data_IF_588008158052
#
_entry.id   IF_588008158052
#
_cell.length_a   1.000
_cell.length_b   1.000
_cell.length_c   1.000
_cell.angle_alpha   90.00
_cell.angle_beta   90.00
_cell.angle_gamma   90.00
#
_symmetry.space_group_name_H-M   'P 1'
#
loop_
_entity.id
_entity.type
_entity.pdbx_description
1 polymer ?
#
# COMPACT_ATOMS: atom_id res chain seq x y z
N UNK A 1 -10.79 1.33 -18.13
CA UNK A 1 -12.17 0.67 -18.91
C UNK A 1 -12.93 0.87 -16.79
N UNK A 2 -14.07 1.18 -16.82
CA UNK A 2 -14.57 1.29 -15.81
C UNK A 2 -15.02 -0.56 -15.49
N UNK A 3 -14.89 -0.73 -14.05
CA UNK A 3 -15.45 -1.88 -13.72
C UNK A 3 -16.89 -2.24 -13.48
N UNK A 4 -17.63 -3.05 -14.08
CA UNK A 4 -18.90 -3.15 -13.87
C UNK A 4 -19.68 -3.21 -12.82
N UNK A 5 -18.46 -3.34 -11.55
CA UNK A 5 -18.80 -4.04 -10.09
C UNK A 5 -18.04 -3.21 -9.49
N UNK A 6 -18.05 -2.84 -8.05
CA UNK A 6 -16.75 -2.36 -7.25
C UNK A 6 -16.50 -3.71 -6.67
N UNK A 7 -14.81 -3.71 -6.58
CA UNK A 7 -14.10 -4.69 -5.58
C UNK A 7 -14.79 -4.55 -4.10
N UNK A 8 -14.69 -6.02 -3.66
CA UNK A 8 -15.04 -6.42 -2.61
C UNK A 8 -13.63 -6.08 -1.42
N UNK A 9 -14.38 -5.88 -0.03
CA UNK A 9 -13.48 -5.69 0.43
C UNK A 9 -12.19 -6.88 0.77
N UNK A 10 -10.88 -6.59 1.46
CA UNK A 10 -9.94 -7.42 1.98
C UNK A 10 -10.14 -7.28 3.44
N UNK A 11 -9.81 -8.40 4.49
CA UNK A 11 -9.84 -8.79 5.19
C UNK A 11 -8.35 -10.03 5.65
N UNK A 12 -7.57 -9.46 6.78
CA UNK A 12 -6.64 -10.01 6.84
C UNK A 12 -6.77 -10.94 8.33
N UNK A 13 -6.39 -12.54 8.73
CA UNK A 13 -7.03 -13.00 10.02
C UNK A 13 -5.94 -12.92 10.77
N UNK A 14 -4.83 -11.74 10.89
CA UNK A 14 -4.04 -11.35 11.96
C UNK A 14 -2.71 -12.52 11.58
N UNK A 15 -2.54 -13.69 11.11
CA UNK A 15 -1.31 -14.32 10.79
C UNK A 15 -0.78 -13.80 9.34
N UNK A 16 -1.60 -13.13 8.74
CA UNK A 16 -0.81 -12.83 7.57
C UNK A 16 -1.78 -13.31 6.36
N UNK A 17 -2.62 -14.38 6.63
CA UNK A 17 -3.70 -14.94 5.48
C UNK A 17 -4.67 -13.18 5.42
N UNK A 18 -4.73 -13.06 4.01
CA UNK A 18 -5.78 -12.19 3.24
C UNK A 18 -7.03 -13.06 2.56
N UNK A 19 -8.44 -12.89 3.15
CA UNK A 19 -9.35 -13.20 2.62
C UNK A 19 -10.39 -12.00 1.86
N UNK A 20 -11.21 -12.26 1.01
CA UNK A 20 -12.47 -11.40 0.73
C UNK A 20 -13.36 -11.83 1.06
N UNK A 21 -14.01 -10.46 1.74
CA UNK A 21 -15.66 -10.33 2.04
C UNK A 21 -16.35 -10.03 0.94
N UNK A 22 -17.34 -10.76 0.77
CA UNK A 22 -18.16 -10.67 -0.81
C UNK A 22 -19.37 -9.76 -0.13
N UNK A 23 -19.59 -9.92 0.84
CA UNK A 23 -20.70 -8.75 1.90
C UNK A 23 -20.58 -7.36 1.77
N UNK A 24 -19.35 -7.01 1.38
CA UNK A 24 -19.13 -6.02 1.46
C UNK A 24 -18.19 -5.23 0.59
N UNK A 25 -18.05 -4.03 -0.39
CA UNK A 25 -17.88 -3.72 -1.44
C UNK A 25 -16.60 -2.38 -0.44
N UNK A 26 -15.29 -2.37 -0.83
CA UNK A 26 -14.65 -1.70 -0.86
C UNK A 26 -15.05 -0.33 -0.63
N UNK A 27 -14.71 0.72 0.66
CA UNK A 27 -14.98 1.87 0.82
C UNK A 27 -13.26 2.75 0.75
N UNK A 28 -13.83 3.89 0.31
CA UNK A 28 -12.11 4.52 0.20
C UNK A 28 -12.59 5.72 1.35
N UNK A 29 -11.29 5.77 1.89
CA UNK A 29 -11.19 7.11 2.93
C UNK A 29 -11.21 8.79 2.21
N UNK A 30 -11.73 9.48 2.50
CA UNK A 30 -10.82 10.94 1.38
C UNK A 30 -11.26 12.02 2.79
N UNK A 31 -10.62 12.73 3.98
CA UNK A 31 -10.48 13.55 4.92
C UNK A 31 -11.26 12.49 6.06
N UNK A 32 -11.62 12.73 7.01
CA UNK A 32 -12.75 11.90 8.33
C UNK A 32 -13.26 11.05 7.92
N UNK A 33 -13.82 11.23 6.43
CA UNK A 33 -15.31 10.28 5.96
C UNK A 33 -14.65 8.77 5.30
N UNK A 34 -15.56 8.12 5.11
CA UNK A 34 -15.39 6.98 4.47
C UNK A 34 -16.29 7.23 3.02
N UNK A 35 -16.17 6.84 1.76
CA UNK A 35 -16.72 7.33 0.56
C UNK A 35 -17.06 5.80 -0.32
N UNK A 36 -18.25 5.75 -1.50
CA UNK A 36 -17.97 4.96 -2.10
C UNK A 36 -16.56 5.23 -3.22
N UNK A 37 -16.22 4.59 -3.56
CA UNK A 37 -15.29 4.73 -4.78
C UNK A 37 -15.62 4.48 -6.29
N UNK A 38 -15.82 5.72 -6.99
CA UNK A 38 -16.28 6.06 -8.53
C UNK A 38 -15.35 5.05 -9.16
N UNK A 39 -16.14 3.90 -10.00
CA UNK A 39 -15.75 3.09 -11.36
C UNK A 39 -14.28 2.85 -11.31
N UNK A 40 -14.73 4.53 -12.09
CA UNK A 40 -13.63 5.18 -13.20
C UNK A 40 -12.48 5.46 -12.49
N UNK A 41 -12.14 4.87 -10.93
CA UNK A 41 -10.81 5.31 -9.99
C UNK A 41 -9.99 4.29 -9.90
N UNK A 42 -10.74 3.34 -10.37
CA UNK A 42 -10.20 1.66 -10.22
C UNK A 42 -9.50 1.41 -11.21
N UNK A 43 -7.88 0.73 -11.06
CA UNK A 43 -7.08 0.16 -11.77
C UNK A 43 -6.49 -1.23 -11.32
N UNK A 44 -6.26 -2.04 -12.08
CA UNK A 44 -5.44 -3.35 -11.63
C UNK A 44 -4.57 -3.16 -10.83
N UNK A 45 -4.21 -3.83 -9.56
CA UNK A 45 -2.90 -3.44 -8.82
C UNK A 45 -1.62 -3.59 -9.64
N UNK A 46 -0.97 -2.81 -9.74
CA UNK A 46 0.14 -2.84 -10.66
C UNK A 46 0.99 -3.19 -10.03
N UNK A 47 1.84 -4.00 -11.01
CA UNK A 47 2.93 -4.97 -10.67
C UNK A 47 4.16 -4.19 -9.92
N UNK A 48 4.57 -5.03 -8.41
CA UNK A 48 5.51 -4.36 -7.89
C UNK A 48 4.71 -3.64 -6.46
N UNK A 49 3.17 -3.57 -6.84
CA UNK A 49 2.48 -3.59 -5.73
C UNK A 49 2.32 -4.35 -4.38
N UNK A 50 2.23 -4.14 -3.50
CA UNK A 50 2.18 -5.27 -2.33
C UNK A 50 0.62 -4.63 -1.49
N UNK A 51 0.38 -6.04 -0.90
CA UNK A 51 -1.26 -6.00 0.32
C UNK A 51 -0.69 -5.33 1.49
N UNK A 52 -1.10 -5.29 2.22
CA UNK A 52 -0.34 -5.26 4.15
C UNK A 52 -1.78 -4.90 5.19
N UNK A 53 -1.68 -5.73 5.71
CA UNK A 53 -2.47 -5.95 7.17
C UNK A 53 -2.27 -4.62 7.71
N UNK A 54 -3.65 -3.98 8.48
CA UNK A 54 -3.00 -2.97 9.28
C UNK A 54 -3.69 -3.65 10.49
N UNK A 55 -3.09 -3.93 11.63
CA UNK A 55 -3.33 -4.53 12.95
C UNK A 55 -3.91 -3.59 13.57
N UNK A 56 -5.01 -4.19 14.44
CA UNK A 56 -5.60 -3.45 15.19
C UNK A 56 -6.49 -2.46 14.46
N UNK A 57 -6.68 -2.66 13.40
CA UNK A 57 -7.66 -1.80 12.61
C UNK A 57 -8.68 -2.65 11.78
N UNK A 58 -10.16 -2.06 11.70
CA UNK A 58 -11.09 -3.20 11.39
C UNK A 58 -11.80 -2.40 9.82
N UNK A 59 -11.84 -2.88 8.95
CA UNK A 59 -12.22 -2.41 7.31
C UNK A 59 -13.52 -1.80 7.96
N UNK A 60 -13.43 -0.53 6.70
CA UNK A 60 -15.38 -0.09 6.38
C UNK A 60 -15.47 -0.66 5.15
N UNK A 61 -16.14 -0.92 4.85
CA UNK A 61 -17.19 -1.29 3.80
C UNK A 61 -18.66 -0.64 3.43
N UNK A 62 -18.94 -0.81 2.23
CA UNK A 62 -20.33 -0.92 1.63
C UNK A 62 -21.56 -2.21 1.75
N UNK A 63 -22.30 -2.01 2.46
CA UNK A 63 -22.72 -3.40 2.37
C UNK A 63 -23.46 -3.41 1.14
N UNK A 64 -23.04 -4.79 0.76
CA UNK A 64 -24.00 -5.08 -0.76
C UNK A 64 -25.46 -4.93 -0.49
N UNK A 65 -26.23 -5.64 -0.32
CA UNK A 65 -27.54 -5.60 0.09
C UNK A 65 -28.20 -3.76 0.39
N UNK A 66 -27.71 -3.43 1.49
CA UNK A 66 -28.46 -2.02 1.62
C UNK A 66 -27.42 -1.01 1.49
N UNK A 67 -26.24 -0.81 0.69
CA UNK A 67 -25.52 0.17 0.43
C UNK A 67 -25.29 1.34 1.56
N UNK A 68 -25.25 0.73 2.82
CA UNK A 68 -24.91 1.70 4.06
C UNK A 68 -23.29 1.17 4.33
N UNK A 69 -22.99 1.76 4.92
CA UNK A 69 -21.41 2.18 5.24
C UNK A 69 -21.13 0.86 6.64
N UNK A 70 -20.61 -0.36 6.55
CA UNK A 70 -20.47 -1.09 7.58
C UNK A 70 -19.06 -1.45 8.16
N UNK A 71 -18.85 -2.00 9.27
CA UNK A 71 -17.74 -2.08 9.57
C UNK A 71 -17.47 -3.89 9.40
N UNK A 72 -16.41 -4.04 8.47
CA UNK A 72 -15.53 -5.55 8.56
C UNK A 72 -15.27 -6.29 10.03
N UNK A 73 -16.38 -7.21 10.60
CA UNK A 73 -15.74 -7.53 11.70
C UNK A 73 -15.06 -8.83 11.44
N UNK A 74 -14.46 -9.55 10.72
CA UNK A 74 -14.43 -11.08 10.42
C UNK A 74 -12.49 -10.42 10.27
N UNK A 75 -11.92 -9.88 10.63
CA UNK A 75 -10.34 -9.37 11.02
C UNK A 75 -9.61 -8.38 10.93
N UNK A 76 -8.52 -8.06 10.49
CA UNK A 76 -7.59 -6.23 10.25
C UNK A 76 -8.24 -5.78 8.81
N UNK A 77 -8.09 -5.12 8.51
CA UNK A 77 -8.07 -4.08 7.39
C UNK A 77 -7.04 -4.33 6.85
N UNK A 78 -6.87 -4.55 5.58
CA UNK A 78 -5.84 -4.79 4.49
C UNK A 78 -5.98 -2.96 3.38
N UNK A 79 -4.71 -3.02 3.36
CA UNK A 79 -4.38 -2.43 2.20
C UNK A 79 -3.20 -2.31 1.43
N UNK A 80 -3.34 -1.69 0.56
CA UNK A 80 -2.08 -1.56 -0.54
C UNK A 80 -0.96 -0.42 -0.39
N UNK A 81 0.06 -1.05 -0.78
CA UNK A 81 1.08 0.04 -1.06
C UNK A 81 1.22 -0.25 -2.47
N UNK A 82 1.45 0.98 -3.73
CA UNK A 82 1.10 0.79 -5.11
C UNK A 82 2.99 1.54 -5.10
N UNK A 83 3.22 0.82 -6.46
CA UNK A 83 4.63 1.12 -7.04
C UNK A 83 4.30 2.73 -7.23
N UNK A 84 6.25 3.78 -7.73
CA UNK A 84 6.10 4.13 -7.99
C UNK A 84 5.51 4.46 -9.00
N UNK A 85 5.40 5.97 -10.05
CA UNK A 85 4.71 6.10 -11.18
C UNK A 85 3.15 6.23 -11.10
N UNK A 86 2.91 5.46 -9.70
CA UNK A 86 1.77 5.82 -9.42
C UNK A 86 1.11 6.92 -7.97
N UNK A 87 -0.31 7.02 -7.96
CA UNK A 87 -0.62 8.05 -6.79
C UNK A 87 -2.00 6.94 -6.35
N UNK A 88 -2.34 7.16 -5.12
CA UNK A 88 -3.42 6.53 -4.84
C UNK A 88 -4.65 7.68 -4.44
N UNK A 89 -5.64 7.76 -4.88
CA UNK A 89 -6.50 8.49 -4.67
C UNK A 89 -7.47 8.87 -3.55
N UNK A 90 -7.57 7.21 -3.03
CA UNK A 90 -8.11 6.90 -1.61
C UNK A 90 -7.54 6.59 -0.90
N UNK A 91 -7.12 6.58 0.63
CA UNK A 91 -6.51 6.00 1.34
C UNK A 91 -7.48 4.87 2.20
N UNK A 92 -7.20 3.89 2.42
CA UNK A 92 -8.30 2.58 3.13
C UNK A 92 -8.66 3.45 4.14
N UNK A 93 -10.30 2.82 3.93
CA UNK A 93 -11.41 3.32 5.22
C UNK A 93 -11.30 2.32 6.38
N UNK A 94 -11.16 2.92 7.59
CA UNK A 94 -11.41 1.56 8.22
C UNK A 94 -11.25 2.41 9.75
N UNK A 95 -11.73 1.75 10.77
CA UNK A 95 -11.81 1.84 12.37
C UNK A 95 -10.54 1.67 13.29
N UNK A 96 -10.02 2.42 13.77
CA UNK A 96 -8.79 1.90 14.59
C UNK A 96 -9.25 1.84 16.03
N UNK A 97 -8.87 1.00 16.44
CA UNK A 97 -8.91 0.34 17.77
C UNK A 97 -8.86 0.91 18.94
N UNK A 98 -8.42 0.86 19.75
CA UNK A 98 -7.68 1.60 21.28
C UNK A 98 -6.32 1.18 21.55
N UNK A 99 -6.22 -0.27 21.15
CA UNK A 99 -4.85 -0.68 21.39
C UNK A 99 -4.11 -1.09 20.07
N UNK A 100 -4.35 -0.32 18.89
CA UNK A 100 -3.59 -0.48 17.50
C UNK A 100 -2.80 -0.12 17.60
N UNK A 101 -1.57 -0.55 17.22
CA UNK A 101 -0.12 -0.01 17.11
C UNK A 101 -0.16 0.92 16.11
N UNK A 102 1.35 1.84 15.98
CA UNK A 102 1.55 2.41 14.88
C UNK A 102 1.76 2.11 13.50
N UNK A 103 1.63 2.15 12.73
CA UNK A 103 1.39 1.37 11.43
C UNK A 103 3.48 2.29 11.19
N UNK A 104 4.17 1.28 10.89
CA UNK A 104 5.27 1.82 10.23
C UNK A 104 5.64 2.72 8.56
N UNK A 105 4.56 2.56 7.94
CA UNK A 105 4.43 3.28 6.67
C UNK A 105 3.00 3.91 6.39
N UNK A 106 3.15 4.84 5.80
CA UNK A 106 1.76 6.02 5.67
C UNK A 106 1.56 5.29 4.08
N UNK A 107 0.38 6.74 3.92
CA UNK A 107 -0.19 6.53 2.23
C UNK A 107 -0.93 5.29 2.08
N UNK A 108 -1.54 4.94 2.72
CA UNK A 108 -2.29 2.86 2.13
C UNK A 108 -3.23 3.03 1.25
N UNK A 109 -3.49 2.84 0.27
CA UNK A 109 -4.14 2.66 -0.84
C UNK A 109 -5.49 1.98 -0.30
N UNK A 110 -6.33 2.35 -0.52
CA UNK A 110 -7.98 1.55 -0.42
C UNK A 110 -7.45 0.05 -1.63
N UNK A 111 -7.52 -0.50 -0.78
CA UNK A 111 -7.58 -2.20 -2.35
C UNK A 111 -8.86 -3.31 -1.70
N UNK A 112 -9.09 -3.99 -2.82
CA UNK A 112 -10.43 -4.45 -2.77
C UNK A 112 -9.85 -5.85 -3.54
N UNK A 113 -11.07 -7.08 -3.94
CA UNK A 113 -10.65 -8.31 -4.76
C UNK A 113 -12.04 -8.65 -5.39
N UNK A 114 -11.78 -8.67 -7.30
CA UNK A 114 -12.82 -9.03 -7.91
C UNK A 114 -11.97 -9.24 -8.86
N UNK A 115 -13.01 -11.05 -9.51
CA UNK A 115 -12.78 -11.64 -10.19
C UNK A 115 -11.15 -12.48 -10.21
N UNK A 116 -10.68 -12.42 -9.38
CA UNK A 116 -9.39 -13.08 -9.00
C UNK A 116 -8.26 -12.38 -9.23
N UNK A 117 -8.52 -11.13 -9.12
CA UNK A 117 -7.61 -9.97 -8.88
C UNK A 117 -7.94 -8.84 -8.31
N UNK A 118 -6.80 -8.15 -7.80
CA UNK A 118 -6.39 -7.12 -6.43
C UNK A 118 -6.65 -5.63 -7.69
N UNK A 119 -7.64 -4.94 -7.03
CA UNK A 119 -7.60 -3.42 -7.71
C UNK A 119 -7.43 -2.09 -6.43
N UNK A 120 -6.82 -1.34 -6.92
CA UNK A 120 -6.81 0.15 -6.06
C UNK A 120 -7.38 1.11 -6.87
N UNK A 121 -7.68 2.17 -5.94
CA UNK A 121 -8.45 3.74 -6.75
C UNK A 121 -6.36 4.17 -6.80
N UNK A 122 -6.22 4.42 -8.03
CA UNK A 122 -4.87 4.81 -8.27
C UNK A 122 -4.80 5.68 -9.82
N UNK A 123 -4.14 6.66 -9.85
CA UNK A 123 -3.94 6.32 -11.22
C UNK A 123 -2.28 6.54 -11.62
N UNK A 124 -1.91 6.52 -12.87
CA UNK A 124 -0.60 6.54 -13.03
C UNK A 124 0.05 7.84 -13.82
N UNK A 125 0.66 8.61 -12.94
CA UNK A 125 1.62 9.52 -13.37
C UNK A 125 2.59 9.84 -14.15
N UNK A 126 3.48 8.69 -14.01
CA UNK A 126 4.68 8.65 -14.70
C UNK A 126 4.68 7.59 -15.61
N UNK A 127 5.45 7.60 -17.04
CA UNK A 127 5.14 6.84 -17.89
C UNK A 127 6.81 6.31 -17.90
N UNK A 128 7.61 6.62 -17.65
CA UNK A 128 8.86 6.26 -17.67
C UNK A 128 9.48 4.90 -17.53
N UNK A 129 10.09 4.17 -18.41
CA UNK A 129 9.63 2.40 -18.10
C UNK A 129 10.85 1.81 -16.96
N UNK A 130 11.31 3.17 -16.33
CA UNK A 130 12.59 2.84 -15.15
C UNK A 130 11.94 2.97 -13.95
N UNK A 131 10.24 3.17 -14.37
CA UNK A 131 9.21 2.54 -12.95
C UNK A 131 8.87 1.42 -13.43
N UNK A 132 9.31 0.73 -13.94
CA UNK A 132 8.32 -0.54 -14.37
C UNK A 132 8.90 -1.91 -13.45
N UNK A 133 8.10 -1.91 -12.31
CA UNK A 133 8.53 -2.89 -11.29
C UNK A 133 9.05 -4.23 -12.05
N UNK A 134 8.51 -4.86 -13.15
CA UNK A 134 8.86 -5.78 -13.60
C UNK A 134 10.31 -6.09 -14.15
N UNK A 135 11.36 -5.39 -14.50
CA UNK A 135 12.56 -5.18 -14.91
C UNK A 135 13.35 -4.80 -13.49
N UNK A 136 12.79 -5.25 -12.26
CA UNK A 136 13.50 -5.64 -10.85
C UNK A 136 13.96 -7.09 -11.08
N UNK A 137 15.53 -7.35 -10.67
CA UNK A 137 16.23 -7.75 -10.69
C UNK A 137 16.79 -8.42 -9.27
N UNK A 138 16.28 -9.23 -8.73
CA UNK A 138 16.63 -9.52 -6.94
C UNK A 138 18.41 -9.68 -6.76
N UNK A 139 19.12 -10.13 -7.90
CA UNK A 139 20.56 -10.34 -7.71
C UNK A 139 21.19 -9.14 -7.53
N UNK A 140 20.61 -8.11 -8.62
CA UNK A 140 21.46 -6.81 -8.83
C UNK A 140 21.04 -6.35 -7.63
N UNK A 141 19.77 -6.02 -7.35
CA UNK A 141 19.41 -5.34 -5.92
C UNK A 141 19.99 -5.84 -4.75
N UNK A 142 20.05 -7.20 -4.43
CA UNK A 142 21.32 -7.69 -3.74
C UNK A 142 22.65 -7.21 -3.61
N UNK A 143 23.14 -7.06 -4.73
CA UNK A 143 24.58 -6.90 -4.83
C UNK A 143 24.51 -5.12 -4.70
N UNK A 144 24.13 -4.48 -4.99
CA UNK A 144 23.47 -3.01 -5.21
C UNK A 144 23.33 -2.87 -3.92
N UNK A 145 22.64 -3.60 -2.90
CA UNK A 145 22.50 -2.85 -1.40
C UNK A 145 23.75 -3.20 -0.52
N UNK A 146 24.83 -4.88 -1.08
CA UNK A 146 25.77 -4.58 -0.44
C UNK A 146 26.81 -3.89 -0.73
N UNK A 147 26.96 -3.31 -2.28
CA UNK A 147 27.88 -1.80 -2.48
C UNK A 147 27.67 -0.76 -1.62
N UNK A 148 26.52 -0.84 -1.65
CA UNK A 148 25.76 0.65 -0.90
C UNK A 148 26.24 0.77 0.21
N UNK A 149 25.58 -0.22 1.42
CA UNK A 149 26.22 -0.66 3.14
C UNK A 149 27.60 -0.29 3.16
N UNK A 150 28.38 -0.83 2.11
CA UNK A 150 29.87 -1.17 2.18
C UNK A 150 30.73 0.53 2.40
N UNK A 151 29.98 0.74 1.07
CA UNK A 151 30.50 2.16 0.59
C UNK A 151 30.52 3.43 1.41
N UNK A 152 29.23 3.45 2.16
CA UNK A 152 28.77 4.28 2.75
C UNK A 152 28.23 3.68 3.98
N UNK A 153 29.31 2.74 4.37
CA UNK A 153 28.76 1.91 6.28
C UNK A 153 28.67 3.13 7.34
N UNK A 154 28.94 4.17 6.89
CA UNK A 154 28.12 5.10 8.13
C UNK A 154 26.94 6.54 7.99
N UNK A 155 27.26 5.83 6.69
CA UNK A 155 25.68 6.74 6.72
C UNK A 155 24.09 5.90 6.78
N UNK A 156 24.05 6.84 8.26
CA UNK A 156 22.61 6.34 8.73
C UNK A 156 21.36 6.14 7.68
N UNK A 157 21.20 7.04 7.12
CA UNK A 157 20.18 7.09 5.62
C UNK A 157 20.25 5.95 4.79
N UNK A 158 22.00 5.54 4.43
CA UNK A 158 21.90 4.61 3.26
C UNK A 158 21.94 3.10 3.91
N UNK A 159 22.15 3.43 5.09
CA UNK A 159 21.71 2.01 5.84
C UNK A 159 20.26 1.51 6.20
N UNK A 160 19.49 2.88 6.53
CA UNK A 160 18.23 2.53 6.90
C UNK A 160 17.42 2.30 5.28
N UNK A 161 17.49 3.06 4.60
CA UNK A 161 17.09 2.74 2.61
C UNK A 161 17.14 1.29 2.56
N UNK A 162 18.71 0.80 2.59
CA UNK A 162 19.40 -0.57 2.24
C UNK A 162 18.41 -1.66 3.22
N UNK A 163 18.43 -1.44 4.79
CA UNK A 163 18.06 -2.89 5.44
C UNK A 163 16.92 -2.83 5.60
N UNK A 164 15.91 -1.23 5.81
CA UNK A 164 14.34 -1.64 6.24
C UNK A 164 14.21 -1.31 4.80
N UNK A 165 14.16 -0.26 4.27
CA UNK A 165 12.99 0.29 3.07
C UNK A 165 13.04 -1.16 1.94
N UNK A 166 14.53 -1.45 1.42
CA UNK A 166 14.86 -2.11 -0.05
C UNK A 166 14.47 -3.28 0.46
N UNK A 167 15.39 -3.86 1.82
CA UNK A 167 15.33 -5.43 1.88
C UNK A 167 14.22 -6.08 3.20
N UNK A 168 13.45 -5.34 3.71
CA UNK A 168 12.23 -6.05 4.85
C UNK A 168 10.90 -5.25 4.11
N UNK A 169 10.87 -3.64 3.51
CA UNK A 169 9.85 -3.11 3.22
C UNK A 169 9.81 -3.25 1.44
N UNK A 170 10.47 -3.92 1.46
CA UNK A 170 10.15 -3.85 -0.70
C UNK A 170 10.50 -2.52 -1.31
N UNK A 171 10.52 -1.59 -0.80
CA UNK A 171 10.41 -0.13 -1.21
C UNK A 171 10.39 -0.93 -2.92
N UNK A 172 9.99 -0.13 -3.42
CA UNK A 172 10.48 0.17 -5.08
C UNK A 172 11.67 1.03 -5.27
N UNK A 173 10.74 2.61 -4.77
CA UNK A 173 11.95 3.45 -5.09
C UNK A 173 13.38 3.22 -4.35
N UNK A 174 13.49 2.12 -3.47
CA UNK A 174 15.07 1.71 -2.30
C UNK A 174 15.53 0.86 -3.26
N UNK A 175 14.85 -0.21 -3.68
CA UNK A 175 15.23 -1.19 -4.76
C UNK A 175 15.83 -0.13 -6.23
N UNK A 176 15.18 0.70 -6.66
CA UNK A 176 15.35 1.32 -7.75
C UNK A 176 17.09 1.91 -7.45
N UNK A 177 17.18 2.61 -6.26
CA UNK A 177 18.49 2.68 -5.72
C UNK A 177 19.59 1.94 -5.48
N UNK A 178 19.31 0.85 -5.34
CA UNK A 178 19.84 -0.60 -4.98
C UNK A 178 20.20 -1.22 -6.26
N UNK A 179 19.25 -1.40 -7.79
CA UNK A 179 20.00 -1.15 -8.75
C UNK A 179 21.12 0.02 -9.38
N UNK A 180 20.79 1.30 -9.26
CA UNK A 180 21.57 2.03 -9.49
C UNK A 180 20.91 2.80 -10.44
N UNK A 181 19.40 3.08 -10.35
CA UNK A 181 18.48 3.90 -11.09
C UNK A 181 18.54 4.90 -10.76
N UNK A 182 17.70 6.10 -11.11
CA UNK A 182 17.83 7.22 -11.33
C UNK A 182 16.88 8.32 -9.56
N UNK A 183 16.29 7.31 -9.59
CA UNK A 183 15.02 7.27 -8.35
C UNK A 183 15.62 6.87 -6.68
N UNK A 184 15.65 7.60 -5.77
CA UNK A 184 16.14 7.03 -5.07
C UNK A 184 14.84 7.86 -3.54
N UNK A 185 14.22 7.47 -2.48
CA UNK A 185 13.62 8.09 -1.68
C UNK A 185 14.54 8.43 -0.63
N UNK A 186 14.31 9.92 0.20
CA UNK A 186 15.22 10.75 0.60
C UNK A 186 13.97 10.67 2.73
N UNK A 187 14.16 9.80 3.64
CA UNK A 187 13.64 9.70 4.43
C UNK A 187 14.33 10.91 5.53
N UNK A 188 13.27 12.11 5.70
CA UNK A 188 13.94 12.99 6.07
C UNK A 188 13.92 13.36 7.85
N UNK A 189 12.53 12.06 8.54
CA UNK A 189 12.72 11.99 9.87
C UNK A 189 11.38 10.87 10.19
N UNK A 190 11.89 9.98 11.02
CA UNK A 190 11.77 8.66 11.57
C UNK A 190 10.48 9.17 12.60
N UNK A 191 10.09 10.53 12.27
CA UNK A 191 9.01 10.52 13.60
C UNK A 191 7.68 11.73 12.90
N UNK A 192 6.75 11.54 12.55
CA UNK A 192 5.68 12.51 12.27
C UNK A 192 4.82 13.32 13.40
N UNK A 193 4.75 14.37 13.41
CA UNK A 193 3.74 15.45 14.36
C UNK A 193 2.37 15.82 13.68
N UNK A 194 2.24 15.13 12.33
CA UNK A 194 0.72 15.53 12.26
C UNK A 194 -0.06 15.46 12.05
N UNK A 195 -0.67 14.04 12.70
CA UNK A 195 -1.79 13.50 13.44
C UNK A 195 -2.46 12.92 12.42
N UNK A 196 -2.40 12.63 10.89
CA UNK A 196 -3.04 12.38 10.20
C UNK A 196 -4.11 11.24 10.10
N UNK A 197 -5.38 11.31 9.91
CA UNK A 197 -6.09 10.56 9.80
C UNK A 197 -5.88 9.13 8.96
N UNK A 198 -5.13 9.00 8.07
CA UNK A 198 -4.28 8.02 7.26
C UNK A 198 -3.50 7.17 8.91
N UNK A 199 -3.11 7.68 9.44
CA UNK A 199 -2.01 7.13 10.04
C UNK A 199 -2.72 6.87 11.94
#
# INVERSE_FOLDING_TARGET
MALDQSPYILYSDGEGQIFEDTSLYVAGRAGWDAYPIPEEDWIELPSGGNLYELPGRRGIGIDVETGEMRICEKGWAVAAFIPPAHTGLYVAAYETLPEAPLLPLFCYTAVGWLEGKNYVPAIRIEQDIRQECEGYDQEIIDAGTQKLLAEYSQNRLVKHLMENCCQTYHCPAARNLAMGRWECPIPISPACNANCIGC
#
